data_IF_012824034830
#
_entry.id   IF_012824034830
#
_cell.length_a   1.000
_cell.length_b   1.000
_cell.length_c   1.000
_cell.angle_alpha   90.00
_cell.angle_beta   90.00
_cell.angle_gamma   90.00
#
_symmetry.space_group_name_H-M   'P 1'
#
loop_
_entity.id
_entity.type
_entity.pdbx_description
1 polymer ?
#
# COMPACT_ATOMS: atom_id res chain seq x y z
N UNK A 1 -15.48 22.67 9.21
CA UNK A 1 -14.66 22.89 8.53
C UNK A 1 -13.12 22.84 8.49
N UNK A 2 -12.47 22.80 7.19
CA UNK A 2 -11.40 22.72 6.95
C UNK A 2 -10.21 22.26 7.38
N UNK A 3 -9.64 21.00 6.86
CA UNK A 3 -8.18 20.68 6.06
C UNK A 3 -7.12 20.81 6.93
N UNK A 4 -6.33 19.62 6.92
CA UNK A 4 -5.01 19.59 7.00
C UNK A 4 -4.08 20.70 6.25
N UNK A 5 -2.28 20.87 5.99
CA UNK A 5 -1.42 20.60 5.09
C UNK A 5 -0.40 21.36 5.77
N UNK A 6 0.32 19.96 5.41
CA UNK A 6 1.89 19.21 5.00
C UNK A 6 2.00 19.64 4.10
N UNK A 7 3.34 21.01 3.77
CA UNK A 7 4.30 20.87 2.68
C UNK A 7 5.70 21.03 3.72
N UNK A 8 6.68 20.17 3.67
CA UNK A 8 7.36 19.31 3.07
C UNK A 8 9.19 20.53 3.01
N UNK A 9 9.95 19.56 3.71
CA UNK A 9 11.60 20.43 3.66
C UNK A 9 11.83 20.64 2.01
N UNK A 10 13.09 21.30 2.25
CA UNK A 10 14.05 21.78 1.11
C UNK A 10 15.58 21.78 1.43
N UNK A 11 16.15 21.12 1.22
CA UNK A 11 17.80 21.05 1.57
C UNK A 11 18.48 22.14 0.71
N UNK A 12 18.87 22.85 2.11
CA UNK A 12 20.44 23.51 1.21
C UNK A 12 21.60 23.64 2.60
N UNK A 13 22.65 22.41 2.88
CA UNK A 13 24.09 22.69 2.86
C UNK A 13 24.39 24.06 3.56
N UNK A 14 25.30 23.15 4.99
CA UNK A 14 25.98 23.80 6.35
C UNK A 14 26.32 25.61 5.91
N UNK A 15 26.58 26.02 7.20
CA UNK A 15 27.41 27.25 7.16
C UNK A 15 28.95 27.17 7.99
N UNK A 16 30.00 27.61 7.97
CA UNK A 16 30.13 29.30 8.75
C UNK A 16 31.64 29.83 7.90
N UNK A 17 31.92 30.82 8.73
CA UNK A 17 31.00 32.02 9.90
C UNK A 17 31.56 33.57 9.98
N UNK A 18 31.29 34.44 10.39
CA UNK A 18 31.82 35.96 10.28
C UNK A 18 33.37 35.73 11.01
N UNK A 19 34.16 37.16 10.35
CA UNK A 19 35.52 37.47 10.91
C UNK A 19 35.22 38.24 12.43
N UNK A 20 35.78 37.62 13.82
CA UNK A 20 35.97 38.37 14.73
C UNK A 20 37.17 39.58 14.49
N UNK A 21 36.94 40.81 15.39
CA UNK A 21 37.88 41.77 15.85
C UNK A 21 38.93 41.24 16.39
N UNK A 22 39.98 41.30 16.37
CA UNK A 22 41.41 40.85 17.03
C UNK A 22 41.34 42.09 18.01
N UNK A 23 41.47 42.32 19.57
CA UNK A 23 42.37 43.47 20.51
C UNK A 23 43.01 42.10 20.79
N UNK A 24 44.36 41.87 20.82
CA UNK A 24 45.17 41.65 21.91
C UNK A 24 46.52 41.79 21.70
N UNK A 25 46.44 43.54 22.57
CA UNK A 25 47.89 44.24 22.82
C UNK A 25 48.75 43.19 23.48
N UNK A 26 49.50 42.57 22.59
CA UNK A 26 50.79 42.46 23.85
C UNK A 26 51.91 42.69 22.49
N UNK A 27 52.50 43.58 23.19
CA UNK A 27 54.05 44.05 22.96
C UNK A 27 55.22 43.12 23.34
N UNK A 28 55.44 42.44 22.76
CA UNK A 28 57.11 41.72 22.40
C UNK A 28 57.65 42.63 21.46
N UNK A 29 59.10 43.02 22.08
CA UNK A 29 59.86 44.19 20.97
C UNK A 29 60.81 42.53 20.72
N UNK A 30 60.63 42.15 19.62
CA UNK A 30 61.98 41.99 18.75
C UNK A 30 62.05 42.50 16.92
N UNK A 31 62.78 43.05 16.90
CA UNK A 31 63.36 43.30 15.30
C UNK A 31 64.29 44.02 15.39
N UNK A 32 65.33 43.15 14.87
CA UNK A 32 66.79 43.56 14.52
C UNK A 32 66.13 44.36 13.06
N UNK A 33 66.44 45.29 12.54
CA UNK A 33 66.65 45.31 10.98
C UNK A 33 67.98 46.54 11.31
N UNK A 34 68.68 45.76 10.46
CA UNK A 34 70.24 46.81 9.98
C UNK A 34 69.50 47.59 8.57
N UNK A 35 70.27 48.88 8.86
CA UNK A 35 70.37 49.45 7.63
C UNK A 35 70.49 50.66 8.18
N UNK A 36 72.18 50.04 6.87
CA UNK A 36 73.45 51.20 6.79
C UNK A 36 72.84 52.69 6.51
N UNK A 37 72.95 54.02 7.03
CA UNK A 37 73.07 55.00 6.21
C UNK A 37 74.07 55.82 6.92
N UNK A 38 75.49 55.58 6.69
CA UNK A 38 76.59 56.56 6.97
C UNK A 38 76.48 57.46 5.69
N UNK A 39 75.93 58.79 5.94
CA UNK A 39 76.25 59.57 4.98
C UNK A 39 75.11 61.12 4.98
N UNK A 40 75.09 61.63 6.08
CA UNK A 40 75.38 63.30 6.43
C UNK A 40 76.16 64.05 7.04
N UNK A 41 76.73 64.51 6.84
CA UNK A 41 77.41 65.37 7.74
C UNK A 41 76.48 66.56 8.02
N UNK A 42 75.77 66.48 9.20
CA UNK A 42 75.42 68.33 9.61
C UNK A 42 76.41 69.01 8.69
N UNK A 43 76.29 69.96 7.90
CA UNK A 43 77.12 71.23 7.86
C UNK A 43 77.21 72.08 8.80
N UNK A 44 78.29 72.38 8.96
CA UNK A 44 78.96 73.45 9.86
C UNK A 44 78.28 74.59 9.74
N UNK A 45 77.31 74.74 10.07
CA UNK A 45 76.52 76.14 10.25
C UNK A 45 77.96 77.21 10.91
N UNK A 46 78.45 77.65 10.35
CA UNK A 46 79.25 78.52 11.10
C UNK A 46 78.61 79.43 11.43
N UNK A 47 78.70 79.80 12.38
CA UNK A 47 78.12 80.94 13.21
C UNK A 47 78.88 81.96 12.96
N UNK A 48 78.10 82.55 11.74
CA UNK A 48 78.17 83.97 11.16
C UNK A 48 77.96 85.01 12.63
N UNK A 49 78.84 85.20 13.35
CA UNK A 49 79.28 86.22 14.13
C UNK A 49 78.32 87.24 14.49
N UNK A 50 77.46 87.63 13.06
CA UNK A 50 76.15 88.43 12.80
C UNK A 50 74.69 88.05 12.65
N UNK A 51 74.64 86.82 13.04
CA UNK A 51 73.28 86.47 12.97
C UNK A 51 72.46 86.27 15.00
N UNK A 52 73.45 86.70 15.53
CA UNK A 52 72.55 86.71 16.86
C UNK A 52 71.65 87.55 17.46
N UNK A 53 72.20 88.73 16.76
CA UNK A 53 70.94 89.65 16.70
C UNK A 53 69.95 89.58 15.91
N UNK A 54 69.98 89.29 15.03
CA UNK A 54 68.62 88.60 14.27
C UNK A 54 67.84 88.07 15.08
N UNK A 55 67.90 86.76 15.63
CA UNK A 55 67.66 85.94 16.44
C UNK A 55 66.62 86.55 17.73
N UNK A 56 67.42 87.40 18.24
CA UNK A 56 66.81 88.11 19.54
C UNK A 56 65.84 88.85 19.33
N UNK A 57 65.61 89.47 18.22
CA UNK A 57 64.49 90.63 17.53
C UNK A 57 63.17 89.25 17.32
N UNK A 58 63.40 88.36 17.30
CA UNK A 58 62.11 87.48 16.39
C UNK A 58 60.98 87.22 18.02
N UNK A 59 59.97 87.66 17.47
CA UNK A 59 58.71 87.80 18.33
C UNK A 59 58.36 86.06 19.13
N UNK A 60 58.45 85.23 18.23
CA UNK A 60 58.45 83.94 18.63
C UNK A 60 59.35 83.63 19.70
N UNK A 61 60.55 83.81 19.65
CA UNK A 61 61.79 83.55 20.90
C UNK A 61 61.68 84.70 21.54
N UNK A 62 61.34 85.87 21.73
CA UNK A 62 60.85 86.88 22.96
C UNK A 62 59.88 85.87 24.06
N UNK A 63 58.63 85.80 22.96
CA UNK A 63 57.40 85.40 24.14
C UNK A 63 57.91 84.11 24.83
N UNK A 64 58.07 83.24 24.26
CA UNK A 64 59.01 81.79 24.86
C UNK A 64 59.67 81.91 25.79
N UNK A 65 60.61 83.42 25.48
CA UNK A 65 61.71 83.63 26.97
C UNK A 65 61.86 84.17 27.61
N UNK A 66 60.20 84.78 27.43
CA UNK A 66 59.85 85.26 28.62
C UNK A 66 58.71 84.55 29.46
N UNK A 67 58.00 83.36 28.75
CA UNK A 67 57.40 82.59 29.44
C UNK A 67 58.10 81.43 30.31
N UNK A 68 59.69 81.18 29.63
CA UNK A 68 60.58 80.20 30.85
C UNK A 68 61.48 81.01 31.98
N UNK A 69 61.13 82.40 31.61
CA UNK A 69 61.78 83.07 32.90
C UNK A 69 60.55 83.46 33.76
N UNK A 70 59.52 83.63 33.46
CA UNK A 70 58.09 84.01 33.97
C UNK A 70 57.87 82.18 35.14
N UNK A 71 58.00 81.15 34.74
CA UNK A 71 57.95 80.03 34.59
C UNK A 71 59.03 79.61 35.97
N UNK A 72 60.30 80.15 35.55
CA UNK A 72 61.36 79.99 36.36
C UNK A 72 61.17 80.80 38.13
N UNK A 73 60.93 82.19 37.44
CA UNK A 73 60.61 82.78 38.97
C UNK A 73 59.15 82.59 39.89
N UNK A 74 57.72 82.01 39.02
CA UNK A 74 57.08 80.80 39.81
C UNK A 74 57.90 79.70 40.64
N UNK A 75 58.42 78.93 39.78
CA UNK A 75 58.92 77.76 40.82
C UNK A 75 59.88 78.20 41.99
N UNK A 76 60.34 79.38 41.58
CA UNK A 76 61.65 79.87 42.86
C UNK A 76 60.57 80.90 43.69
N UNK A 77 58.92 80.82 43.63
CA UNK A 77 58.11 81.57 44.63
C UNK A 77 57.95 83.34 44.69
N UNK A 78 58.79 83.61 43.36
CA UNK A 78 59.33 85.32 43.05
C UNK A 78 57.62 85.81 42.71
N UNK A 79 57.58 86.85 43.58
CA UNK A 79 55.71 87.61 42.86
C UNK A 79 56.01 88.37 41.50
N UNK A 80 57.98 88.65 40.61
CA UNK A 80 57.85 88.87 39.78
C UNK A 80 57.59 88.55 38.47
N UNK A 81 56.73 88.55 37.60
CA UNK A 81 56.28 88.54 36.56
C UNK A 81 56.93 89.82 34.85
N UNK A 82 57.24 89.39 34.32
CA UNK A 82 57.68 90.16 32.33
C UNK A 82 56.62 90.12 31.77
N UNK A 83 55.61 91.23 31.65
CA UNK A 83 54.73 91.33 30.36
C UNK A 83 54.70 91.42 29.21
N UNK A 84 54.53 91.03 28.13
CA UNK A 84 54.86 91.83 26.88
C UNK A 84 53.22 92.96 27.12
N UNK A 85 53.84 93.53 25.84
CA UNK A 85 54.82 93.44 24.65
C UNK A 85 56.87 93.78 24.68
N UNK A 86 56.50 94.86 26.11
CA UNK A 86 57.63 95.32 26.78
C UNK A 86 57.39 95.74 28.15
N UNK A 87 58.26 94.77 29.35
CA UNK A 87 58.43 94.89 30.65
C UNK A 87 58.71 96.42 31.24
N UNK A 88 58.12 96.56 32.36
CA UNK A 88 58.65 98.18 33.03
C UNK A 88 60.10 97.82 33.60
N UNK A 89 61.03 99.29 33.15
CA UNK A 89 62.42 99.13 32.77
C UNK A 89 62.48 98.24 35.11
N UNK A 90 61.82 98.99 35.99
CA UNK A 90 61.94 98.18 37.39
C UNK A 90 61.91 96.64 37.42
N UNK A 91 60.77 95.89 36.59
CA UNK A 91 60.54 95.17 36.65
C UNK A 91 61.48 93.78 36.31
N UNK A 92 61.98 94.55 35.17
CA UNK A 92 63.41 94.05 34.27
C UNK A 92 64.91 93.98 35.18
N UNK A 93 65.13 95.10 36.01
CA UNK A 93 66.10 95.43 36.57
C UNK A 93 66.01 94.02 38.08
N UNK A 94 64.34 94.51 38.55
CA UNK A 94 64.19 93.40 39.74
C UNK A 94 64.22 91.66 39.73
N UNK A 95 64.31 91.38 37.92
CA UNK A 95 64.36 90.22 37.85
C UNK A 95 65.38 89.65 37.35
N UNK A 96 66.62 90.53 36.78
CA UNK A 96 67.84 90.63 36.80
C UNK A 96 68.57 90.45 38.11
N UNK A 97 68.33 90.88 38.65
CA UNK A 97 69.28 91.13 40.82
C UNK A 97 68.74 89.96 41.44
N UNK A 98 67.35 89.25 40.85
CA UNK A 98 66.79 88.11 41.05
C UNK A 98 67.51 86.67 40.83
N UNK A 99 67.90 86.74 39.15
CA UNK A 99 68.68 85.70 38.95
C UNK A 99 69.76 85.66 39.13
N UNK A 100 70.81 87.02 39.41
CA UNK A 100 72.04 86.66 39.63
C UNK A 100 71.92 86.28 41.70
N UNK A 101 70.89 86.83 42.29
CA UNK A 101 70.84 85.90 43.27
C UNK A 101 70.51 84.18 43.28
N UNK A 102 70.05 84.13 42.73
CA UNK A 102 70.20 82.75 42.36
C UNK A 102 71.11 81.45 42.19
N UNK A 103 72.16 82.19 41.79
CA UNK A 103 73.61 82.05 40.70
C UNK A 103 74.23 82.08 42.20
N UNK A 104 74.35 82.77 43.29
CA UNK A 104 75.20 82.79 44.64
C UNK A 104 75.88 84.21 44.40
N UNK A 105 75.98 84.85 43.16
CA UNK A 105 76.62 85.76 42.69
C UNK A 105 76.28 87.15 43.75
N UNK A 106 76.76 88.23 44.63
CA UNK A 106 76.32 89.31 45.41
C UNK A 106 76.77 90.27 44.76
N UNK A 107 75.92 91.11 44.47
CA UNK A 107 75.60 92.33 43.21
C UNK A 107 75.77 93.59 44.48
N UNK A 108 76.32 94.35 43.98
CA UNK A 108 76.23 96.16 44.46
C UNK A 108 75.21 96.90 43.77
N UNK A 109 76.17 97.04 42.10
CA UNK A 109 75.78 97.94 41.56
C UNK A 109 75.48 96.97 39.96
N UNK A 110 74.32 96.22 40.03
CA UNK A 110 73.93 96.07 38.40
C UNK A 110 74.94 96.62 36.96
N UNK A 111 74.98 97.84 37.37
CA UNK A 111 75.71 98.14 35.51
C UNK A 111 77.11 98.03 35.73
N UNK A 112 77.27 98.12 36.90
CA UNK A 112 79.05 97.63 36.72
C UNK A 112 79.40 96.01 36.89
N UNK A 113 78.45 95.02 38.12
CA UNK A 113 78.64 93.94 38.18
C UNK A 113 78.81 92.98 37.13
N UNK A 114 77.15 93.33 36.38
CA UNK A 114 76.92 92.37 35.82
C UNK A 114 77.75 92.20 34.35
N UNK A 115 78.21 92.86 33.44
CA UNK A 115 79.14 93.21 32.51
C UNK A 115 80.34 91.96 32.66
N UNK A 116 80.94 92.12 34.35
CA UNK A 116 81.85 91.53 35.12
C UNK A 116 81.24 89.68 34.84
N UNK A 117 80.11 89.11 35.63
CA UNK A 117 79.68 88.22 35.55
C UNK A 117 79.08 87.64 34.41
N UNK A 118 78.66 88.22 33.21
CA UNK A 118 78.49 87.66 31.92
C UNK A 118 79.77 87.45 31.09
N UNK A 119 81.20 88.08 31.61
CA UNK A 119 82.42 87.61 30.85
C UNK A 119 82.75 86.58 31.83
N UNK A 120 82.61 86.37 33.33
CA UNK A 120 82.87 85.16 33.96
C UNK A 120 81.96 83.76 33.37
N UNK A 121 80.90 84.14 33.25
CA UNK A 121 79.89 82.54 32.98
C UNK A 121 80.31 82.82 31.50
N UNK A 122 81.12 83.54 30.46
CA UNK A 122 81.08 83.39 29.26
C UNK A 122 79.84 83.26 28.35
N UNK A 123 78.72 84.34 28.53
CA UNK A 123 78.00 84.84 28.21
C UNK A 123 77.60 84.67 26.51
N UNK A 124 77.33 84.25 26.01
CA UNK A 124 77.60 84.48 24.44
C UNK A 124 77.10 86.19 23.68
N UNK A 125 76.12 86.30 24.56
CA UNK A 125 75.08 87.77 24.38
C UNK A 125 75.94 88.85 24.77
N UNK A 126 76.74 89.83 23.74
CA UNK A 126 76.89 90.85 24.02
C UNK A 126 75.70 91.78 24.33
N UNK A 127 76.14 92.76 25.78
CA UNK A 127 75.18 93.83 26.66
C UNK A 127 75.85 94.97 26.54
N UNK A 128 75.61 96.08 25.82
CA UNK A 128 76.06 97.60 26.27
C UNK A 128 76.02 98.28 27.60
N UNK A 129 76.53 99.18 28.00
CA UNK A 129 76.20 99.83 29.38
C UNK A 129 74.89 100.48 28.84
N UNK A 130 74.80 101.06 27.52
CA UNK A 130 73.65 102.19 27.62
C UNK A 130 71.97 101.05 27.75
N UNK A 131 72.18 99.65 27.52
CA UNK A 131 71.27 98.91 27.56
C UNK A 131 70.68 98.70 29.13
N UNK A 132 71.79 98.90 30.06
CA UNK A 132 71.29 98.77 31.34
C UNK A 132 70.85 99.78 32.50
N UNK A 133 70.73 101.28 31.29
CA UNK A 133 70.69 102.57 31.50
C UNK A 133 69.30 102.54 31.36
N UNK A 134 68.95 102.05 30.18
CA UNK A 134 67.16 102.27 29.82
C UNK A 134 66.91 101.30 29.46
N UNK A 135 66.53 99.95 30.46
CA UNK A 135 66.29 98.22 30.07
C UNK A 135 64.50 98.06 29.29
N UNK A 136 64.02 99.39 29.39
CA UNK A 136 62.83 98.91 28.97
C UNK A 136 62.61 100.06 28.07
N UNK A 137 63.67 99.81 26.88
CA UNK A 137 63.97 100.60 25.17
C UNK A 137 63.75 99.27 24.70
N UNK A 138 62.90 99.77 23.73
CA UNK A 138 62.55 98.83 22.30
C UNK A 138 63.60 98.11 21.79
N UNK A 139 65.15 98.80 21.87
CA UNK A 139 66.48 98.39 21.35
C UNK A 139 67.03 97.67 21.80
N UNK A 140 66.94 98.09 23.34
CA UNK A 140 67.66 97.71 24.63
C UNK A 140 67.21 95.65 24.98
N UNK A 141 65.96 95.99 24.84
CA UNK A 141 65.05 95.44 25.12
C UNK A 141 65.26 93.25 24.80
N UNK A 142 65.73 93.07 23.50
CA UNK A 142 66.00 92.07 22.87
C UNK A 142 67.10 91.29 23.56
N UNK A 143 68.37 92.18 23.90
CA UNK A 143 69.58 91.43 24.13
C UNK A 143 69.37 90.90 25.99
N UNK A 144 68.56 92.32 26.25
CA UNK A 144 68.49 92.35 28.21
C UNK A 144 67.75 90.83 28.19
N UNK A 145 66.33 90.67 27.64
CA UNK A 145 66.08 89.48 27.41
C UNK A 145 66.04 87.93 27.19
N UNK A 146 67.34 88.25 25.97
CA UNK A 146 68.30 87.26 25.40
C UNK A 146 69.64 86.80 26.92
N UNK A 147 69.26 87.62 27.71
CA UNK A 147 70.62 87.42 28.72
C UNK A 147 69.76 87.03 29.93
N UNK A 148 68.47 87.71 30.53
CA UNK A 148 67.95 86.57 31.44
C UNK A 148 67.77 85.46 30.89
N UNK A 149 66.97 85.16 29.96
CA UNK A 149 66.48 84.09 29.54
C UNK A 149 67.97 82.79 29.70
N UNK A 150 69.36 83.30 28.94
CA UNK A 150 70.44 82.16 28.99
C UNK A 150 70.70 81.89 30.81
N UNK A 151 70.63 83.04 31.68
CA UNK A 151 71.13 82.75 33.06
C UNK A 151 69.84 81.84 33.73
N UNK A 152 68.37 82.47 33.50
CA UNK A 152 67.35 81.07 33.71
C UNK A 152 68.12 79.81 33.14
N UNK A 153 68.50 79.80 32.22
CA UNK A 153 69.20 78.19 31.68
C UNK A 153 70.25 77.89 32.37
N UNK A 154 70.94 78.23 33.28
CA UNK A 154 72.07 78.52 33.41
C UNK A 154 71.76 77.77 35.05
N UNK A 155 71.28 78.69 35.61
CA UNK A 155 70.22 77.95 37.02
C UNK A 155 69.28 76.84 36.94
N UNK A 156 68.24 76.67 35.99
CA UNK A 156 67.82 75.33 35.73
C UNK A 156 68.71 73.71 35.66
N UNK A 157 70.00 74.26 35.23
CA UNK A 157 70.61 73.27 34.66
C UNK A 157 71.87 72.98 36.25
N UNK A 158 71.99 74.24 36.88
CA UNK A 158 73.12 73.73 38.39
C UNK A 158 71.43 73.25 39.50
N UNK A 159 70.72 73.16 39.21
CA UNK A 159 69.04 72.52 39.99
C UNK A 159 69.17 71.35 39.70
N UNK A 160 68.96 70.64 38.65
CA UNK A 160 68.99 69.40 38.11
C UNK A 160 70.37 68.66 38.37
N UNK A 161 71.67 69.52 38.46
CA UNK A 161 72.75 69.01 39.38
C UNK A 161 72.48 68.55 40.67
N UNK A 162 72.21 69.14 41.29
CA UNK A 162 72.24 69.31 42.44
C UNK A 162 70.95 67.95 43.09
N UNK A 163 69.85 68.06 42.19
CA UNK A 163 68.77 67.35 42.75
C UNK A 163 69.49 65.32 41.88
N UNK A 164 70.76 65.18 41.17
CA UNK A 164 70.91 64.73 40.72
C UNK A 164 72.21 63.63 41.63
N UNK A 165 72.62 64.75 42.59
CA UNK A 165 73.31 64.17 43.61
C UNK A 165 73.68 63.49 44.96
N UNK A 166 71.78 63.58 44.70
CA UNK A 166 70.84 62.39 45.58
C UNK A 166 71.30 61.47 45.30
N UNK A 167 71.59 60.95 44.56
CA UNK A 167 72.35 60.17 44.05
C UNK A 167 73.60 59.24 44.15
N UNK A 168 74.01 59.74 45.32
CA UNK A 168 75.29 59.12 45.70
C UNK A 168 75.07 57.59 46.54
N UNK A 169 75.52 57.34 46.42
CA UNK A 169 75.97 55.73 46.96
C UNK A 169 75.87 56.37 49.02
N UNK A 170 74.90 55.09 49.12
CA UNK A 170 75.25 55.50 51.30
C UNK A 170 76.52 55.19 51.48
N UNK A 171 77.18 53.88 50.74
CA UNK A 171 78.92 54.53 50.62
C UNK A 171 79.66 55.72 50.87
N UNK A 172 79.24 56.34 49.81
CA UNK A 172 79.85 57.84 49.69
C UNK A 172 79.35 58.60 51.11
N UNK A 173 78.59 58.73 51.40
CA UNK A 173 77.54 59.66 52.45
C UNK A 173 78.69 59.27 53.76
N UNK A 174 78.55 57.59 54.09
CA UNK A 174 79.56 57.57 54.93
C UNK A 174 81.14 57.41 54.90
N UNK A 175 81.38 57.34 53.56
CA UNK A 175 83.06 57.85 53.61
C UNK A 175 83.34 59.39 53.84
N UNK A 176 82.22 60.35 53.60
CA UNK A 176 82.39 61.68 54.07
C UNK A 176 82.05 62.09 55.12
N UNK A 177 80.86 61.64 55.80
CA UNK A 177 80.59 61.85 57.29
C UNK A 177 81.76 60.64 57.97
N UNK A 178 82.82 59.78 57.98
CA UNK A 178 83.95 59.25 58.50
C UNK A 178 85.08 60.19 58.21
N UNK A 179 85.14 60.76 56.90
CA UNK A 179 86.16 61.50 56.86
C UNK A 179 86.08 62.96 57.60
N UNK A 180 84.88 63.50 57.41
CA UNK A 180 84.48 64.94 58.59
C UNK A 180 85.13 64.25 59.86
N UNK A 181 84.79 63.04 60.69
CA UNK A 181 85.13 62.81 62.19
C UNK A 181 86.61 62.60 62.03
N UNK A 182 87.08 62.09 61.45
CA UNK A 182 88.93 62.00 61.30
C UNK A 182 89.42 63.20 60.98
N UNK A 183 89.32 64.58 60.29
CA UNK A 183 89.09 65.73 60.38
C UNK A 183 89.27 66.39 61.59
N UNK A 184 88.08 66.01 62.48
CA UNK A 184 87.99 66.94 63.92
C UNK A 184 88.79 66.31 64.93
N UNK A 185 89.30 64.78 64.61
CA UNK A 185 90.22 64.22 65.71
C UNK A 185 88.82 63.72 66.89
N UNK A 186 87.24 63.29 66.30
CA UNK A 186 86.09 62.94 66.74
C UNK A 186 86.05 61.44 67.18
N UNK A 187 86.56 60.57 67.68
CA UNK A 187 86.81 58.81 67.35
C UNK A 187 85.16 58.24 67.57
N UNK A 188 84.86 59.07 68.52
CA UNK A 188 83.46 58.90 69.33
C UNK A 188 82.26 59.13 68.05
N UNK A 189 82.61 59.77 67.08
CA UNK A 189 81.62 60.03 66.33
C UNK A 189 81.82 59.06 64.84
N UNK A 190 83.18 58.82 64.77
CA UNK A 190 83.78 57.93 63.59
C UNK A 190 82.85 56.61 64.12
N UNK A 191 82.97 56.24 65.38
CA UNK A 191 82.57 54.33 66.05
C UNK A 191 80.77 54.59 65.90
N UNK A 192 80.07 55.85 66.03
CA UNK A 192 78.45 55.70 66.08
C UNK A 192 78.49 55.62 64.39
N UNK A 193 79.07 56.71 63.62
CA UNK A 193 78.61 56.15 62.16
C UNK A 193 79.19 54.69 61.50
N UNK A 194 80.00 54.14 62.15
CA UNK A 194 80.56 52.91 61.56
C UNK A 194 79.25 52.01 62.00
N UNK A 195 78.74 52.02 63.30
CA UNK A 195 77.47 51.52 63.66
C UNK A 195 76.52 51.50 63.28
N UNK A 196 75.80 52.37 62.62
CA UNK A 196 74.80 52.80 62.04
C UNK A 196 75.20 52.63 60.61
N UNK A 197 75.69 52.60 59.41
CA UNK A 197 76.42 51.87 58.84
C UNK A 197 76.01 50.36 58.69
N UNK A 198 76.89 49.81 59.50
CA UNK A 198 76.78 48.38 59.22
C UNK A 198 75.66 47.71 60.03
N UNK A 199 74.64 48.20 60.83
CA UNK A 199 73.67 48.48 61.65
C UNK A 199 72.62 48.06 60.12
N UNK A 200 72.63 49.19 59.05
CA UNK A 200 71.95 49.66 58.26
C UNK A 200 71.94 48.34 56.79
N UNK A 201 73.50 47.86 56.39
CA UNK A 201 73.73 46.93 56.07
C UNK A 201 72.91 45.40 56.71
N UNK A 202 73.22 45.11 57.83
CA UNK A 202 72.33 43.71 58.27
C UNK A 202 71.47 43.73 58.06
N UNK A 203 70.26 44.89 57.82
CA UNK A 203 68.70 45.34 58.34
C UNK A 203 69.04 44.86 56.37
N UNK A 204 69.47 45.15 55.38
CA UNK A 204 69.42 45.31 54.47
C UNK A 204 69.66 43.50 53.86
N UNK A 205 70.64 43.06 54.46
CA UNK A 205 70.79 41.46 54.15
C UNK A 205 70.08 40.92 54.55
N UNK A 206 69.29 40.64 55.79
CA UNK A 206 68.31 40.13 56.65
C UNK A 206 66.83 40.46 55.92
N UNK A 207 66.87 41.83 55.19
CA UNK A 207 65.53 41.86 54.14
C UNK A 207 65.57 40.97 52.94
N UNK A 208 66.74 40.75 52.34
CA UNK A 208 67.18 40.23 51.56
C UNK A 208 66.99 38.67 51.57
N UNK A 209 67.70 38.26 52.62
CA UNK A 209 67.34 36.88 53.49
C UNK A 209 66.39 36.23 53.52
N UNK A 210 65.48 37.32 54.25
CA UNK A 210 63.92 36.67 53.76
C UNK A 210 63.13 36.72 52.77
N UNK A 211 63.22 37.46 51.71
CA UNK A 211 62.93 37.65 50.26
C UNK A 211 63.33 36.66 49.40
N UNK A 212 64.59 35.99 49.74
CA UNK A 212 64.92 34.73 49.41
C UNK A 212 64.08 33.55 49.62
N UNK A 213 63.61 33.91 50.71
CA UNK A 213 63.00 32.13 51.47
C UNK A 213 61.43 31.95 51.08
N UNK A 214 61.16 33.74 51.00
CA UNK A 214 60.02 33.91 51.01
C UNK A 214 59.80 33.18 48.86
N UNK A 215 60.73 33.57 48.26
CA UNK A 215 60.81 32.75 47.18
C UNK A 215 61.09 31.73 46.69
N UNK A 216 61.92 30.94 47.77
CA UNK A 216 62.05 29.52 47.52
C UNK A 216 60.71 28.73 47.76
N UNK A 217 59.93 29.02 48.96
CA UNK A 217 58.64 28.66 48.98
C UNK A 217 57.78 28.90 48.30
N UNK A 218 57.49 29.88 47.38
CA UNK A 218 56.93 30.07 46.40
C UNK A 218 57.51 29.28 45.17
N UNK A 219 58.56 29.03 44.49
CA UNK A 219 59.20 28.21 43.73
C UNK A 219 58.51 26.75 44.64
N UNK A 220 59.06 26.18 44.89
CA UNK A 220 58.48 24.75 45.75
C UNK A 220 56.91 24.60 45.50
N UNK A 221 56.23 25.58 45.89
CA UNK A 221 54.78 25.06 45.61
C UNK A 221 54.32 25.59 44.10
N UNK A 222 55.21 26.34 43.11
CA UNK A 222 54.76 26.21 41.89
C UNK A 222 55.15 24.74 40.90
N UNK A 223 56.23 24.47 41.92
CA UNK A 223 56.90 23.24 40.90
C UNK A 223 55.71 22.07 42.29
N UNK A 224 54.89 21.34 43.17
CA UNK A 224 54.66 21.09 43.42
C UNK A 224 53.44 20.98 42.21
N UNK A 225 52.58 22.25 42.58
CA UNK A 225 51.88 22.39 41.47
C UNK A 225 51.73 21.57 40.01
N UNK A 226 52.70 21.81 39.40
CA UNK A 226 53.40 21.50 37.82
C UNK A 226 53.39 20.19 38.54
N UNK A 227 53.93 19.27 39.08
CA UNK A 227 53.79 17.83 39.14
C UNK A 227 52.63 17.36 39.14
N UNK A 228 51.65 17.92 40.19
CA UNK A 228 50.12 17.28 40.53
C UNK A 228 49.45 17.56 38.76
N UNK A 229 49.61 18.65 38.00
CA UNK A 229 49.38 18.85 36.91
C UNK A 229 50.09 17.46 35.67
N UNK A 230 50.91 17.42 36.06
CA UNK A 230 52.05 16.58 35.22
C UNK A 230 51.31 14.81 35.23
N UNK A 231 50.90 14.42 36.65
CA UNK A 231 50.52 13.42 36.95
C UNK A 231 48.97 13.22 36.67
N UNK A 232 48.42 14.21 36.94
CA UNK A 232 47.26 13.84 36.55
C UNK A 232 46.85 13.68 35.50
N UNK A 233 45.32 12.62 34.98
CA UNK A 233 45.02 12.89 33.44
C UNK A 233 44.87 14.02 32.97
N UNK A 234 45.53 14.47 32.09
CA UNK A 234 45.30 15.75 31.08
C UNK A 234 43.41 16.29 30.88
N UNK A 235 42.95 17.16 31.84
CA UNK A 235 41.84 17.57 31.06
C UNK A 235 41.30 16.91 29.46
N UNK A 236 42.48 17.39 28.78
CA UNK A 236 42.48 16.57 27.06
C UNK A 236 41.91 14.74 26.98
N UNK A 237 43.17 14.18 27.91
CA UNK A 237 42.78 12.79 27.79
C UNK A 237 41.28 12.70 28.31
N UNK A 238 40.85 13.50 29.24
CA UNK A 238 39.45 13.06 29.92
C UNK A 238 38.29 12.87 29.01
N UNK A 239 38.76 14.44 28.38
CA UNK A 239 37.73 14.83 27.37
C UNK A 239 37.91 13.96 25.84
N UNK A 240 39.19 13.31 26.05
CA UNK A 240 39.32 12.67 24.28
C UNK A 240 38.39 11.41 24.62
N UNK A 241 38.35 11.10 25.66
CA UNK A 241 37.86 9.45 26.50
C UNK A 241 36.48 9.76 26.00
N UNK A 242 35.68 10.87 26.69
CA UNK A 242 34.38 11.04 26.66
C UNK A 242 33.76 11.24 25.52
N UNK A 243 34.64 11.75 24.11
CA UNK A 243 34.75 11.74 23.07
C UNK A 243 34.37 10.80 22.36
N UNK A 244 35.55 9.89 22.63
CA UNK A 244 35.26 8.53 22.34
C UNK A 244 33.93 7.62 22.34
N UNK A 245 33.76 7.77 23.22
CA UNK A 245 32.07 7.10 24.23
C UNK A 245 31.08 7.97 23.44
N UNK A 246 31.17 8.58 22.68
CA UNK A 246 30.16 9.78 22.25
C UNK A 246 29.96 8.99 21.10
N UNK A 247 31.17 9.39 20.19
CA UNK A 247 31.65 8.62 18.25
C UNK A 247 31.09 7.60 18.66
N UNK A 248 30.87 6.21 19.33
CA UNK A 248 30.81 4.86 19.67
C UNK A 248 29.09 5.40 19.51
N UNK A 249 28.87 6.04 20.76
CA UNK A 249 27.17 6.06 20.87
C UNK A 249 26.02 6.28 19.34
N UNK A 250 27.19 7.52 18.60
CA UNK A 250 26.58 8.41 17.36
C UNK A 250 26.88 7.21 16.46
N UNK A 251 27.73 6.42 16.70
CA UNK A 251 27.67 5.17 15.16
C UNK A 251 26.75 4.26 15.64
N UNK A 252 26.08 4.13 16.80
CA UNK A 252 24.97 3.29 17.30
C UNK A 252 24.26 3.94 17.14
N UNK A 253 23.37 5.15 17.15
CA UNK A 253 22.29 5.65 16.44
C UNK A 253 21.92 5.54 14.90
N UNK A 254 22.86 5.88 14.48
CA UNK A 254 23.15 5.81 13.69
C UNK A 254 22.83 4.12 12.26
N UNK A 255 23.14 3.17 13.09
CA UNK A 255 22.82 1.63 12.82
C UNK A 255 21.46 1.92 13.13
N UNK A 256 20.60 2.00 14.23
CA UNK A 256 19.60 1.84 14.74
C UNK A 256 18.50 2.64 13.65
N UNK A 257 19.07 3.70 13.10
CA UNK A 257 18.22 4.92 12.53
C UNK A 257 18.30 4.46 10.74
N UNK A 258 18.97 3.66 10.46
CA UNK A 258 19.46 2.69 9.38
C UNK A 258 18.41 1.42 9.04
N UNK A 259 18.84 0.81 10.56
CA UNK A 259 17.51 -0.44 10.67
C UNK A 259 15.97 0.14 10.68
N UNK A 260 15.57 1.27 11.31
CA UNK A 260 14.57 2.07 11.29
C UNK A 260 13.71 2.73 10.05
N UNK A 261 14.45 2.94 8.81
CA UNK A 261 14.60 4.02 7.93
C UNK A 261 14.60 2.64 6.99
N UNK A 262 14.79 1.31 7.11
CA UNK A 262 15.02 0.39 6.36
C UNK A 262 13.73 -0.35 6.31
N UNK A 263 13.18 -0.45 7.84
CA UNK A 263 11.72 -0.97 7.69
C UNK A 263 10.57 -0.09 7.70
N UNK A 264 11.21 1.16 7.80
CA UNK A 264 9.64 2.30 7.59
C UNK A 264 9.69 1.80 5.41
N UNK A 265 10.60 2.30 4.62
CA UNK A 265 10.84 1.72 3.27
C UNK A 265 10.13 -0.13 3.23
N UNK A 266 10.40 -0.97 3.85
CA UNK A 266 9.66 -2.18 3.60
C UNK A 266 7.84 -2.04 3.81
N UNK A 267 8.30 -1.45 4.90
CA UNK A 267 6.40 -1.19 5.57
C UNK A 267 5.82 -0.75 4.37
N UNK A 268 6.13 0.51 3.73
CA UNK A 268 5.93 1.47 2.99
C UNK A 268 5.40 0.67 1.64
N UNK A 269 6.03 -0.16 1.19
CA UNK A 269 5.94 -1.01 -0.56
C UNK A 269 4.47 -2.59 -0.18
N UNK A 270 4.78 -2.47 1.32
CA UNK A 270 4.18 -3.43 1.40
C UNK A 270 2.37 -2.76 1.34
N UNK A 271 2.72 -1.62 2.08
CA UNK A 271 1.39 -0.47 2.19
C UNK A 271 0.70 -0.01 0.96
N UNK A 272 1.79 0.14 -0.31
CA UNK A 272 1.28 0.64 -1.58
C UNK A 272 1.08 -0.33 -2.31
N UNK A 273 1.40 -2.03 -2.10
CA UNK A 273 0.66 -3.03 -2.78
C UNK A 273 -0.35 -3.53 -2.38
N UNK A 274 -0.57 -3.33 -0.92
CA UNK A 274 -2.23 -3.79 -0.47
C UNK A 274 -3.14 -2.33 -0.79
N UNK A 275 -2.59 -1.40 -1.08
CA UNK A 275 -3.40 -0.27 -1.60
C UNK A 275 -3.80 -0.33 -3.35
N UNK A 276 -3.09 -0.53 -3.98
CA UNK A 276 -3.29 -1.11 -5.21
C UNK A 276 -3.81 -2.57 -5.08
N UNK A 277 -4.25 -3.86 -4.88
CA UNK A 277 -4.85 -4.70 -4.73
C UNK A 277 -6.26 -3.91 -3.55
N UNK A 278 -6.36 -3.15 -3.31
CA UNK A 278 -7.74 -2.75 -2.13
C UNK A 278 -8.44 -1.76 -3.45
N UNK A 279 -7.79 -0.96 -4.53
CA UNK A 279 -8.29 -0.57 -5.65
C UNK A 279 -8.70 -1.60 -6.23
N UNK A 280 -7.92 -2.72 -6.99
CA UNK A 280 -8.40 -3.50 -7.72
C UNK A 280 -10.09 -4.22 -7.38
N UNK A 281 -10.16 -4.79 -5.96
CA UNK A 281 -11.42 -4.98 -5.17
C UNK A 281 -12.60 -4.12 -5.05
N UNK A 282 -12.04 -2.40 -4.91
CA UNK A 282 -13.23 -1.57 -5.03
C UNK A 282 -13.90 -1.81 -5.99
N UNK A 283 -12.97 -1.68 -7.39
CA UNK A 283 -13.44 -1.40 -8.80
C UNK A 283 -14.14 -3.14 -9.00
N UNK A 284 -14.03 -3.88 -8.64
CA UNK A 284 -14.34 -5.30 -9.26
C UNK A 284 -16.14 -5.46 -8.36
N UNK A 285 -15.79 -4.93 -6.74
CA UNK A 285 -16.60 -4.71 -6.16
C UNK A 285 -18.21 -3.86 -6.74
N UNK A 286 -17.92 -2.45 -7.26
CA UNK A 286 -18.77 -1.58 -7.99
C UNK A 286 -18.98 -2.10 -9.24
N UNK A 287 -18.33 -3.01 -10.19
CA UNK A 287 -18.63 -3.79 -11.52
C UNK A 287 -19.61 -4.79 -10.94
N UNK A 288 -19.86 -4.91 -9.59
CA UNK A 288 -21.02 -6.18 -9.09
C UNK A 288 -21.89 -5.76 -8.54
N UNK A 289 -21.68 -4.14 -8.09
CA UNK A 289 -22.81 -3.92 -7.20
C UNK A 289 -23.55 -3.00 -8.89
N UNK A 290 -22.74 -2.42 -9.75
CA UNK A 290 -23.33 -2.22 -11.42
C UNK A 290 -24.49 -3.54 -11.91
N UNK A 291 -23.56 -4.41 -12.00
CA UNK A 291 -24.56 -5.67 -12.33
C UNK A 291 -25.46 -6.32 -11.71
N UNK A 292 -25.58 -5.91 -10.55
CA UNK A 292 -26.85 -6.66 -9.34
C UNK A 292 -27.68 -5.38 -9.36
N UNK A 293 -27.18 -3.94 -9.65
CA UNK A 293 -28.62 -3.24 -9.98
C UNK A 293 -29.16 -3.62 -11.46
N UNK A 294 -28.25 -3.71 -12.29
CA UNK A 294 -29.06 -3.79 -13.83
C UNK A 294 -29.56 -5.67 -13.82
N UNK A 295 -29.51 -6.22 -13.00
CA UNK A 295 -29.90 -7.63 -13.12
C UNK A 295 -31.44 -7.39 -12.50
N UNK A 296 -31.38 -6.78 -11.13
CA UNK A 296 -32.54 -6.46 -10.16
C UNK A 296 -33.21 -5.38 -11.09
N UNK A 297 -33.44 -4.89 -11.80
CA UNK A 297 -34.18 -3.77 -13.02
C UNK A 297 -34.84 -4.95 -13.79
N UNK A 298 -33.67 -5.64 -14.76
CA UNK A 298 -33.93 -6.95 -15.71
C UNK A 298 -35.54 -7.79 -14.40
N UNK A 299 -35.27 -8.01 -13.57
CA UNK A 299 -36.27 -8.87 -12.82
C UNK A 299 -37.38 -7.72 -12.55
N UNK A 300 -37.28 -6.67 -12.26
CA UNK A 300 -38.25 -6.02 -12.03
C UNK A 300 -39.50 -5.58 -13.20
N UNK A 301 -38.60 -5.33 -14.81
CA UNK A 301 -39.30 -5.06 -15.87
C UNK A 301 -39.89 -6.93 -15.84
N UNK A 302 -39.66 -7.63 -15.58
CA UNK A 302 -40.21 -9.21 -15.70
C UNK A 302 -41.83 -9.14 -15.20
N UNK A 303 -42.96 -9.46 -15.94
CA UNK A 303 -44.28 -9.00 -15.38
C UNK A 303 -44.41 -10.51 -14.64
N UNK A 304 -43.33 -11.42 -14.20
CA UNK A 304 -43.87 -12.60 -13.30
C UNK A 304 -42.83 -12.44 -12.25
N UNK A 305 -43.59 -12.30 -10.49
CA UNK A 305 -42.62 -12.33 -9.50
C UNK A 305 -42.34 -13.85 -9.01
N UNK A 306 -41.22 -13.95 -7.96
CA UNK A 306 -40.92 -14.95 -7.36
C UNK A 306 -42.22 -15.72 -7.31
N UNK A 307 -43.02 -15.44 -6.36
CA UNK A 307 -44.30 -15.77 -6.41
C UNK A 307 -44.92 -16.45 -7.39
N UNK A 308 -44.62 -16.17 -8.65
CA UNK A 308 -45.52 -16.69 -9.93
C UNK A 308 -44.76 -17.43 -10.04
N UNK A 309 -43.76 -17.43 -10.29
CA UNK A 309 -42.48 -18.84 -10.72
C UNK A 309 -42.63 -19.78 -9.60
N UNK A 310 -43.20 -19.80 -8.05
CA UNK A 310 -43.33 -20.91 -7.25
C UNK A 310 -44.48 -21.61 -8.01
N UNK A 311 -45.46 -21.11 -8.22
CA UNK A 311 -46.82 -20.86 -8.36
C UNK A 311 -46.70 -22.04 -9.83
N UNK A 312 -46.18 -21.42 -10.61
CA UNK A 312 -46.05 -22.21 -11.83
C UNK A 312 -45.20 -23.09 -11.85
N UNK A 313 -44.18 -23.45 -10.95
CA UNK A 313 -43.58 -24.78 -10.56
C UNK A 313 -44.73 -25.79 -9.66
N UNK A 314 -45.28 -25.19 -8.92
CA UNK A 314 -46.05 -25.86 -7.98
C UNK A 314 -47.65 -26.69 -9.41
N UNK A 315 -47.70 -25.80 -10.71
CA UNK A 315 -48.98 -26.55 -11.39
C UNK A 315 -48.12 -27.40 -12.47
N UNK A 316 -46.60 -27.15 -12.84
CA UNK A 316 -45.77 -27.67 -13.59
C UNK A 316 -45.86 -29.43 -12.45
N UNK A 317 -45.33 -29.39 -11.37
CA UNK A 317 -45.82 -30.73 -10.71
C UNK A 317 -46.98 -31.12 -10.76
N UNK A 318 -48.28 -30.49 -10.80
CA UNK A 318 -49.50 -31.00 -10.83
C UNK A 318 -49.56 -31.88 -11.96
N UNK A 319 -49.50 -30.83 -13.31
CA UNK A 319 -49.41 -31.63 -14.64
C UNK A 319 -48.91 -32.82 -14.92
N UNK A 320 -47.39 -32.80 -13.89
CA UNK A 320 -46.55 -34.24 -14.26
C UNK A 320 -47.09 -35.56 -13.52
N UNK A 321 -47.85 -34.95 -12.46
CA UNK A 321 -48.63 -36.03 -11.58
C UNK A 321 -49.61 -36.52 -12.49
N UNK A 322 -50.70 -35.72 -13.11
CA UNK A 322 -51.64 -36.22 -13.86
C UNK A 322 -51.52 -36.94 -15.29
N UNK A 323 -50.21 -36.64 -16.39
CA UNK A 323 -49.13 -37.04 -16.77
C UNK A 323 -49.36 -38.58 -16.71
N UNK A 324 -48.63 -38.74 -15.03
CA UNK A 324 -48.51 -40.06 -14.75
C UNK A 324 -49.53 -40.65 -14.31
N UNK A 325 -50.74 -40.25 -13.88
CA UNK A 325 -51.89 -40.99 -13.85
C UNK A 325 -52.89 -41.15 -15.21
N UNK A 326 -52.59 -40.19 -16.14
CA UNK A 326 -53.10 -40.51 -17.35
C UNK A 326 -52.14 -41.89 -17.83
N UNK A 327 -50.98 -41.67 -17.99
CA UNK A 327 -50.01 -42.97 -18.53
C UNK A 327 -50.69 -44.58 -17.87
N UNK A 328 -50.71 -44.52 -16.40
CA UNK A 328 -51.25 -45.62 -15.42
C UNK A 328 -52.72 -45.88 -16.13
N UNK A 329 -53.47 -44.98 -16.31
CA UNK A 329 -54.69 -45.91 -16.83
C UNK A 329 -54.89 -46.08 -17.91
N UNK A 330 -53.61 -45.38 -19.13
CA UNK A 330 -54.02 -45.99 -20.06
C UNK A 330 -53.48 -47.43 -20.52
N UNK A 331 -52.24 -47.58 -19.52
CA UNK A 331 -51.74 -48.68 -19.47
C UNK A 331 -52.90 -49.35 -19.08
N UNK A 332 -53.64 -49.00 -17.97
CA UNK A 332 -55.12 -50.18 -17.52
C UNK A 332 -56.00 -50.30 -18.43
N UNK A 333 -56.46 -49.46 -19.64
CA UNK A 333 -57.11 -49.77 -20.68
C UNK A 333 -56.11 -50.35 -22.21
N UNK A 334 -55.18 -50.31 -21.86
CA UNK A 334 -54.36 -51.33 -22.89
C UNK A 334 -54.50 -52.63 -22.40
N UNK A 335 -54.47 -53.14 -21.40
CA UNK A 335 -54.40 -54.38 -20.83
C UNK A 335 -55.55 -55.30 -20.92
N UNK A 336 -56.66 -54.02 -20.65
CA UNK A 336 -58.24 -54.63 -20.48
C UNK A 336 -58.42 -55.09 -21.91
N UNK A 337 -58.00 -54.12 -23.17
CA UNK A 337 -58.01 -54.08 -24.64
C UNK A 337 -57.35 -55.33 -24.94
N UNK A 338 -56.12 -56.08 -24.78
CA UNK A 338 -55.42 -57.32 -24.97
C UNK A 338 -56.16 -58.15 -24.01
N UNK A 339 -57.05 -58.23 -23.18
CA UNK A 339 -57.91 -59.29 -22.53
C UNK A 339 -58.69 -59.51 -23.38
N UNK A 340 -60.02 -58.51 -23.81
CA UNK A 340 -60.81 -58.28 -24.54
C UNK A 340 -60.62 -59.27 -25.89
N UNK A 341 -59.26 -58.37 -26.61
CA UNK A 341 -58.47 -59.35 -27.86
C UNK A 341 -58.26 -60.93 -28.01
N UNK A 342 -58.10 -61.14 -26.42
CA UNK A 342 -57.69 -62.80 -26.16
C UNK A 342 -59.01 -63.43 -25.92
N UNK A 343 -59.94 -62.91 -25.59
CA UNK A 343 -61.07 -63.51 -25.00
C UNK A 343 -62.30 -63.38 -26.59
N UNK A 344 -62.10 -62.73 -27.15
CA UNK A 344 -62.56 -62.63 -29.09
C UNK A 344 -61.73 -63.91 -29.67
N UNK A 345 -60.67 -63.44 -29.44
CA UNK A 345 -60.03 -64.57 -30.45
C UNK A 345 -60.01 -66.25 -29.85
N UNK A 346 -60.47 -66.23 -28.46
CA UNK A 346 -60.91 -67.71 -28.30
C UNK A 346 -62.50 -67.61 -28.72
N UNK A 347 -62.92 -66.79 -28.68
CA UNK A 347 -64.63 -66.97 -28.82
C UNK A 347 -64.55 -67.15 -30.89
N UNK A 348 -63.49 -66.45 -31.52
CA UNK A 348 -63.39 -66.78 -32.86
C UNK A 348 -63.28 -67.89 -33.28
N UNK A 349 -62.00 -68.93 -32.93
CA UNK A 349 -61.82 -70.45 -32.48
C UNK A 349 -63.01 -71.20 -32.73
N UNK A 350 -63.65 -70.95 -31.31
CA UNK A 350 -64.84 -71.61 -31.26
C UNK A 350 -66.13 -71.80 -32.08
N UNK A 351 -65.97 -70.76 -32.95
CA UNK A 351 -67.53 -70.04 -33.58
C UNK A 351 -66.40 -70.53 -35.44
N UNK A 352 -65.21 -70.50 -35.93
CA UNK A 352 -64.45 -71.10 -36.63
C UNK A 352 -64.98 -73.15 -36.31
N UNK A 353 -64.62 -73.66 -35.70
CA UNK A 353 -64.82 -74.94 -35.05
C UNK A 353 -66.41 -75.28 -35.53
N UNK A 354 -67.10 -74.47 -35.26
CA UNK A 354 -68.99 -74.88 -34.97
C UNK A 354 -68.93 -74.12 -37.20
N UNK A 355 -68.58 -73.65 -37.08
CA UNK A 355 -68.66 -73.06 -38.96
C UNK A 355 -68.01 -74.20 -39.90
N UNK A 356 -66.70 -75.03 -39.08
CA UNK A 356 -66.51 -76.40 -39.28
C UNK A 356 -67.68 -77.26 -39.70
N UNK A 357 -68.28 -77.81 -38.73
CA UNK A 357 -68.89 -78.74 -38.16
C UNK A 357 -70.44 -78.27 -39.21
N UNK A 358 -70.80 -76.95 -39.31
CA UNK A 358 -71.65 -76.95 -39.82
C UNK A 358 -71.71 -76.68 -41.46
N UNK A 359 -70.52 -76.43 -42.28
CA UNK A 359 -70.08 -76.66 -43.33
C UNK A 359 -70.41 -78.18 -43.83
N UNK A 360 -69.77 -79.21 -42.50
CA UNK A 360 -69.41 -80.57 -42.60
C UNK A 360 -70.73 -80.81 -43.57
N UNK A 361 -71.99 -80.51 -42.55
CA UNK A 361 -73.26 -80.48 -42.35
C UNK A 361 -74.27 -80.06 -43.78
N UNK A 362 -73.66 -79.23 -44.15
CA UNK A 362 -74.27 -78.65 -45.21
C UNK A 362 -73.76 -79.31 -46.44
N UNK A 363 -72.82 -79.63 -46.26
CA UNK A 363 -71.99 -80.71 -47.44
C UNK A 363 -72.67 -81.85 -47.70
N UNK A 364 -72.75 -82.94 -46.51
CA UNK A 364 -73.82 -83.81 -46.54
C UNK A 364 -75.11 -83.96 -46.94
N UNK A 365 -75.71 -82.63 -46.81
CA UNK A 365 -76.80 -82.69 -47.12
C UNK A 365 -77.22 -81.87 -48.63
N UNK A 366 -76.42 -82.22 -49.38
CA UNK A 366 -75.51 -81.50 -50.68
C UNK A 366 -76.73 -80.35 -51.28
N UNK A 367 -77.47 -79.44 -50.24
CA UNK A 367 -77.56 -77.83 -50.45
C UNK A 367 -76.74 -77.36 -51.63
N UNK A 368 -77.24 -76.68 -52.31
CA UNK A 368 -76.17 -76.42 -53.67
C UNK A 368 -74.71 -75.54 -53.18
N UNK A 369 -73.73 -75.65 -54.20
CA UNK A 369 -72.30 -75.43 -54.13
C UNK A 369 -72.04 -73.50 -53.18
N UNK A 370 -73.25 -72.76 -53.06
CA UNK A 370 -73.07 -71.59 -52.75
C UNK A 370 -73.06 -71.12 -51.01
N UNK A 371 -73.84 -72.07 -50.39
CA UNK A 371 -73.54 -72.27 -48.93
C UNK A 371 -72.84 -72.73 -47.78
N UNK A 372 -72.01 -71.60 -47.87
CA UNK A 372 -71.09 -71.70 -47.12
C UNK A 372 -70.48 -71.00 -45.98
N UNK A 373 -70.46 -71.39 -44.43
CA UNK A 373 -69.61 -70.30 -43.55
C UNK A 373 -68.60 -69.65 -43.67
N UNK A 374 -68.49 -68.54 -44.01
CA UNK A 374 -66.61 -67.99 -44.67
C UNK A 374 -66.72 -67.11 -43.17
N UNK A 375 -66.34 -67.10 -42.39
CA UNK A 375 -65.84 -66.44 -41.09
C UNK A 375 -64.81 -65.12 -41.67
N UNK A 376 -65.33 -63.81 -41.00
CA UNK A 376 -64.50 -62.78 -41.28
C UNK A 376 -64.14 -62.14 -40.17
N UNK A 377 -62.91 -62.31 -39.57
CA UNK A 377 -62.60 -61.38 -38.23
C UNK A 377 -62.69 -60.14 -38.13
N UNK A 378 -63.02 -59.65 -38.90
CA UNK A 378 -63.25 -58.25 -39.11
C UNK A 378 -64.65 -57.48 -39.34
N UNK A 379 -65.69 -58.43 -39.51
CA UNK A 379 -66.88 -58.10 -39.29
C UNK A 379 -67.88 -57.12 -38.19
N UNK A 380 -68.12 -56.32 -38.54
CA UNK A 380 -68.56 -55.56 -37.03
C UNK A 380 -70.42 -55.89 -37.03
N UNK A 381 -70.60 -56.97 -37.73
CA UNK A 381 -71.85 -57.27 -37.64
C UNK A 381 -72.03 -59.29 -37.94
N UNK A 382 -73.32 -59.54 -36.94
CA UNK A 382 -73.28 -61.07 -37.24
C UNK A 382 -72.94 -61.74 -38.53
N UNK A 383 -73.80 -61.27 -39.61
CA UNK A 383 -73.95 -61.31 -40.98
C UNK A 383 -72.62 -61.04 -41.85
N UNK A 384 -71.69 -59.98 -41.40
CA UNK A 384 -70.19 -59.40 -41.74
C UNK A 384 -69.05 -61.36 -41.06
N UNK A 385 -69.60 -61.11 -40.10
CA UNK A 385 -69.01 -62.01 -39.16
C UNK A 385 -68.86 -63.53 -39.76
N UNK A 386 -70.04 -63.88 -39.98
CA UNK A 386 -70.27 -65.23 -40.56
C UNK A 386 -69.88 -65.31 -41.94
N UNK A 387 -70.12 -64.05 -42.80
CA UNK A 387 -69.72 -64.40 -43.95
C UNK A 387 -71.31 -64.91 -45.24
N UNK A 388 -72.32 -65.48 -44.02
CA UNK A 388 -73.50 -65.47 -44.94
C UNK A 388 -74.28 -65.04 -44.15
N UNK A 389 -75.39 -64.09 -44.18
CA UNK A 389 -76.55 -64.40 -43.44
C UNK A 389 -77.87 -65.08 -43.39
N UNK A 390 -77.65 -66.11 -41.69
CA UNK A 390 -78.25 -67.15 -41.57
C UNK A 390 -80.20 -67.03 -41.80
N UNK A 391 -80.62 -65.62 -41.60
CA UNK A 391 -81.96 -65.66 -41.58
C UNK A 391 -82.54 -64.89 -42.95
N UNK A 392 -81.96 -64.50 -43.90
CA UNK A 392 -82.11 -64.42 -45.00
C UNK A 392 -81.66 -65.20 -46.25
N UNK A 393 -80.63 -65.74 -45.90
CA UNK A 393 -80.11 -66.75 -46.88
C UNK A 393 -80.10 -68.48 -46.82
N UNK A 394 -79.68 -68.61 -45.68
CA UNK A 394 -79.60 -70.20 -44.90
C UNK A 394 -80.38 -70.75 -44.63
N UNK A 395 -81.40 -69.82 -44.25
CA UNK A 395 -83.20 -70.65 -43.65
C UNK A 395 -83.78 -70.49 -44.63
N UNK A 396 -84.08 -69.91 -45.56
CA UNK A 396 -84.96 -69.76 -46.91
C UNK A 396 -84.61 -70.74 -47.47
N UNK A 397 -83.31 -71.36 -47.66
CA UNK A 397 -82.51 -72.48 -48.63
C UNK A 397 -82.89 -73.62 -48.03
N UNK A 398 -82.69 -73.71 -46.87
CA UNK A 398 -83.16 -75.07 -45.88
C UNK A 398 -84.68 -75.42 -45.78
N UNK A 399 -85.57 -74.33 -45.81
CA UNK A 399 -86.82 -74.37 -46.00
C UNK A 399 -87.17 -74.44 -47.46
N UNK A 400 -86.88 -74.33 -48.55
CA UNK A 400 -87.11 -74.65 -49.78
C UNK A 400 -86.56 -75.62 -50.19
N UNK A 401 -85.75 -76.82 -49.60
CA UNK A 401 -85.00 -77.73 -49.73
C UNK A 401 -85.87 -79.02 -48.94
N UNK A 402 -86.60 -78.57 -47.34
CA UNK A 402 -87.07 -79.78 -47.38
C UNK A 402 -88.51 -79.28 -47.52
N UNK A 403 -89.25 -78.23 -48.55
CA UNK A 403 -89.97 -78.34 -49.86
C UNK A 403 -90.28 -79.38 -50.90
N UNK A 404 -88.99 -78.84 -51.35
CA UNK A 404 -88.70 -79.79 -52.17
C UNK A 404 -88.65 -81.54 -51.92
N UNK A 405 -88.23 -81.76 -50.74
CA UNK A 405 -88.29 -82.88 -50.38
C UNK A 405 -89.65 -83.50 -49.57
N UNK A 406 -90.43 -82.59 -49.25
CA UNK A 406 -91.92 -83.19 -49.52
C UNK A 406 -92.76 -83.00 -50.56
N UNK A 407 -92.52 -81.67 -51.38
CA UNK A 407 -92.64 -82.52 -52.60
C UNK A 407 -92.60 -83.29 -53.61
N UNK A 408 -91.19 -83.59 -53.78
CA UNK A 408 -90.80 -85.05 -54.23
C UNK A 408 -91.35 -86.74 -53.74
N UNK A 409 -91.59 -86.24 -52.29
CA UNK A 409 -92.07 -86.91 -51.48
C UNK A 409 -93.89 -87.37 -51.67
N UNK A 410 -94.09 -86.20 -51.67
CA UNK A 410 -95.73 -86.01 -52.68
C UNK A 410 -96.17 -86.88 -53.53
N UNK A 411 -95.39 -86.42 -54.72
CA UNK A 411 -95.34 -86.67 -55.94
C UNK A 411 -94.74 -88.21 -56.12
N UNK A 412 -94.42 -89.05 -55.42
CA UNK A 412 -94.09 -90.45 -55.32
C UNK A 412 -95.36 -90.79 -54.86
N UNK A 413 -95.86 -90.52 -53.76
CA UNK A 413 -96.84 -90.82 -52.82
C UNK A 413 -98.03 -90.69 -53.89
N UNK A 414 -98.31 -89.55 -55.01
CA UNK A 414 -98.86 -89.66 -55.60
C UNK A 414 -99.39 -90.93 -56.88
N UNK A 415 -97.58 -90.93 -57.37
CA UNK A 415 -97.32 -92.05 -58.02
C UNK A 415 -97.72 -93.25 -57.64
N UNK A 416 -97.71 -93.65 -56.38
CA UNK A 416 -97.61 -95.05 -55.70
C UNK A 416 -99.08 -94.86 -55.16
N UNK A 417 -100.39 -93.80 -55.26
CA UNK A 417 -101.65 -94.18 -55.05
C UNK A 417 -101.42 -94.26 -56.86
N UNK A 418 -101.71 -93.68 -57.60
CA UNK A 418 -101.49 -93.90 -58.97
C UNK A 418 -101.72 -95.76 -59.80
N UNK A 419 -100.53 -96.07 -58.68
CA UNK A 419 -100.03 -97.41 -59.12
C UNK A 419 -100.79 -98.56 -58.02
N UNK A 420 -101.36 -98.11 -56.98
CA UNK A 420 -102.41 -98.88 -56.36
C UNK A 420 -103.98 -99.04 -57.50
N UNK A 421 -104.14 -97.71 -57.30
CA UNK A 421 -105.60 -97.46 -58.18
C UNK A 421 -105.46 -98.60 -59.46
N UNK A 422 -104.28 -98.55 -60.25
CA UNK A 422 -104.31 -99.12 -61.47
C UNK A 422 -104.40 -100.83 -61.19
N UNK A 423 -103.21 -101.24 -59.61
CA UNK A 423 -103.60 -102.49 -59.28
C UNK A 423 -105.09 -102.87 -58.79
N UNK A 424 -105.81 -101.93 -58.13
CA UNK A 424 -107.43 -102.66 -57.74
C UNK A 424 -108.01 -102.54 -59.22
N UNK A 425 -107.93 -101.70 -60.22
CA UNK A 425 -108.63 -102.22 -61.43
C UNK A 425 -108.40 -103.06 -62.56
N UNK A 426 -106.83 -103.79 -61.73
CA UNK A 426 -106.78 -105.00 -62.72
C UNK A 426 -107.16 -106.24 -61.97
N UNK A 427 -107.35 -106.36 -60.17
CA UNK A 427 -108.02 -107.12 -59.36
C UNK A 427 -109.48 -107.24 -60.15
N UNK A 428 -109.89 -106.30 -60.55
CA UNK A 428 -111.70 -106.42 -60.47
C UNK A 428 -111.67 -106.99 -61.89
N UNK A 429 -110.68 -106.71 -62.68
CA UNK A 429 -110.59 -107.54 -64.11
C UNK A 429 -110.14 -109.29 -64.57
N UNK A 430 -109.17 -109.38 -62.96
CA UNK A 430 -109.17 -110.68 -62.57
C UNK A 430 -110.35 -110.98 -62.44
N UNK A 431 -111.06 -110.63 -60.99
CA UNK A 431 -112.43 -111.21 -60.55
C UNK A 431 -113.75 -111.56 -61.95
N UNK A 432 -113.46 -110.35 -62.63
CA UNK A 432 -114.57 -110.62 -63.77
C UNK A 432 -114.26 -112.08 -64.53
N UNK A 433 -112.97 -111.95 -64.83
CA UNK A 433 -112.40 -113.38 -65.70
C UNK A 433 -112.46 -114.83 -64.94
N UNK A 434 -112.43 -114.51 -63.64
CA UNK A 434 -112.89 -115.51 -62.49
C UNK A 434 -114.11 -115.91 -62.46
N UNK A 435 -114.81 -115.03 -62.69
CA UNK A 435 -116.64 -115.68 -62.72
C UNK A 435 -116.73 -116.10 -63.55
N UNK A 436 -116.14 -115.76 -64.96
CA UNK A 436 -116.60 -116.41 -66.05
C UNK A 436 -115.99 -117.81 -66.16
N UNK A 437 -114.76 -117.84 -65.53
CA UNK A 437 -114.33 -119.18 -65.46
C UNK A 437 -115.41 -120.16 -64.73
N UNK A 438 -115.88 -119.66 -63.44
CA UNK A 438 -116.69 -120.28 -62.63
C UNK A 438 -118.10 -120.77 -63.50
N UNK A 439 -118.40 -119.96 -63.98
CA UNK A 439 -119.30 -120.49 -64.88
C UNK A 439 -119.51 -121.36 -65.93
N UNK A 440 -117.98 -121.09 -66.29
CA UNK A 440 -118.43 -122.19 -67.64
C UNK A 440 -117.65 -123.44 -66.87
N UNK A 441 -117.00 -123.83 -65.92
CA UNK A 441 -116.65 -125.02 -64.27
C UNK A 441 -117.87 -125.32 -64.63
N UNK A 442 -119.11 -124.73 -64.03
CA UNK A 442 -120.52 -125.33 -63.47
C UNK A 442 -121.22 -126.10 -65.26
N UNK A 443 -120.78 -125.24 -66.32
CA UNK A 443 -121.20 -125.94 -67.54
C UNK A 443 -120.33 -126.98 -67.99
N UNK A 444 -119.34 -127.40 -67.53
CA UNK A 444 -118.79 -128.43 -67.57
C UNK A 444 -119.02 -129.48 -66.54
N UNK A 445 -119.16 -129.80 -65.48
CA UNK A 445 -119.86 -130.18 -64.56
C UNK A 445 -121.03 -131.21 -64.90
N UNK A 446 -122.52 -130.00 -65.39
CA UNK A 446 -123.68 -130.64 -65.41
C UNK A 446 -123.28 -131.22 -66.86
N UNK A 447 -122.67 -131.41 -68.09
CA UNK A 447 -122.66 -132.08 -69.47
C UNK A 447 -121.83 -133.45 -69.02
N UNK A 448 -120.76 -133.85 -68.32
CA UNK A 448 -119.92 -134.65 -67.30
C UNK A 448 -121.09 -135.49 -66.61
N UNK A 449 -121.58 -134.98 -65.63
CA UNK A 449 -123.23 -135.94 -65.00
C UNK A 449 -124.04 -136.50 -66.14
N UNK A 450 -124.16 -135.83 -67.02
CA UNK A 450 -125.03 -136.34 -68.12
C UNK A 450 -124.15 -137.61 -68.95
N UNK A 451 -123.16 -137.49 -69.51
CA UNK A 451 -122.31 -138.76 -69.95
C UNK A 451 -122.14 -139.53 -69.13
N UNK A 452 -121.67 -139.66 -67.55
CA UNK A 452 -121.87 -140.67 -66.85
C UNK A 452 -123.62 -141.43 -67.00
N UNK A 453 -124.45 -140.80 -66.40
CA UNK A 453 -125.92 -141.29 -67.15
C UNK A 453 -126.16 -142.06 -68.14
N UNK A 454 -125.57 -141.46 -69.33
CA UNK A 454 -125.75 -142.50 -71.21
C UNK A 454 -124.86 -143.60 -70.31
N UNK A 455 -123.63 -143.26 -70.28
CA UNK A 455 -122.88 -144.82 -69.94
C UNK A 455 -123.74 -145.79 -68.83
N UNK A 456 -123.69 -145.77 -68.43
CA UNK A 456 -125.08 -145.82 -67.07
C UNK A 456 -126.15 -147.21 -67.56
N UNK A 457 -127.06 -146.46 -68.59
CA UNK A 457 -127.31 -146.63 -69.29
C UNK A 457 -127.14 -147.67 -70.53
N UNK A 458 -125.89 -147.42 -71.57
CA UNK A 458 -125.13 -148.05 -72.28
C UNK A 458 -125.10 -149.75 -71.76
N UNK A 459 -124.23 -149.54 -70.59
CA UNK A 459 -123.65 -150.73 -69.60
C UNK A 459 -125.12 -151.72 -69.68
N UNK A 460 -125.88 -151.45 -68.73
CA UNK A 460 -127.58 -152.38 -68.64
C UNK A 460 -127.76 -152.95 -70.11
N UNK A 461 -128.50 -152.24 -70.93
CA UNK A 461 -128.41 -153.23 -72.58
C UNK A 461 -127.58 -153.73 -73.04
N UNK A 462 -125.97 -153.70 -72.66
CA UNK A 462 -125.16 -154.27 -73.16
C UNK A 462 -125.31 -155.76 -72.29
N UNK A 463 -125.13 -155.73 -70.95
CA UNK A 463 -125.86 -156.96 -70.16
C UNK A 463 -126.79 -157.93 -70.30
N UNK A 464 -127.90 -157.01 -70.59
CA UNK A 464 -129.34 -157.67 -71.02
C UNK A 464 -129.31 -158.38 -72.26
N UNK A 465 -128.15 -158.05 -73.55
CA UNK A 465 -128.01 -158.23 -74.56
C UNK A 465 -126.94 -159.27 -74.43
N UNK A 466 -125.99 -159.82 -73.84
CA UNK A 466 -125.17 -160.80 -72.88
C UNK A 466 -125.98 -162.15 -72.56
N UNK A 467 -127.51 -161.58 -71.82
CA UNK A 467 -127.93 -163.10 -71.13
C UNK A 467 -128.90 -162.93 -71.92
N UNK A 468 -129.11 -162.21 -73.00
CA UNK A 468 -129.86 -163.19 -74.09
C UNK A 468 -129.19 -164.18 -75.14
N UNK A 469 -127.86 -163.44 -75.60
CA UNK A 469 -126.80 -164.21 -76.37
C UNK A 469 -127.11 -165.51 -75.60
N UNK A 470 -126.38 -165.86 -74.43
CA UNK A 470 -126.14 -166.41 -73.49
C UNK A 470 -127.26 -167.61 -73.70
N UNK A 471 -128.51 -167.31 -73.05
CA UNK A 471 -129.97 -167.76 -73.11
C UNK A 471 -130.03 -168.78 -75.26
N UNK A 472 -129.57 -167.98 -75.97
CA UNK A 472 -129.67 -168.08 -77.37
C UNK A 472 -128.82 -169.52 -77.91
N UNK A 473 -127.35 -168.89 -77.33
CA UNK A 473 -126.67 -170.38 -77.47
C UNK A 473 -127.31 -171.94 -76.71
N UNK A 474 -127.70 -171.49 -75.74
CA UNK A 474 -128.58 -172.56 -75.07
C UNK A 474 -129.92 -173.12 -75.86
N UNK A 475 -129.74 -172.89 -77.53
CA UNK A 475 -130.28 -173.07 -78.20
C UNK A 475 -130.28 -173.53 -79.57
N UNK A 476 -128.57 -173.98 -80.01
CA UNK A 476 -128.43 -173.82 -81.40
C UNK A 476 -127.08 -174.50 -81.52
N UNK A 477 -127.11 -175.67 -80.55
CA UNK A 477 -126.71 -177.36 -80.59
C UNK A 477 -126.55 -178.15 -80.06
N UNK A 478 -127.47 -179.43 -79.84
CA UNK A 478 -128.71 -179.59 -80.52
C UNK A 478 -128.18 -179.77 -82.12
N UNK A 479 -127.40 -180.26 -82.68
CA UNK A 479 -127.13 -180.91 -84.17
C UNK A 479 -126.08 -182.33 -83.45
#
# INVERSE_FOLDING_TARGET
MKATGRRRPKDSIRPPPPPPPSVDHHRQFSSDSDASFAGSRPSSLGVNRSSAGDALTDRSYQLSAIRTINSFLASHSSPLSLKPPLPSAKDISETLKFLISQLDFPTTKLEDDLPILLKHLNCPIKLNKSALKAPGTPHAWPSLLGVMHWLVQIALYNDHLVSNLQCFDNTFVYALDSYLHYIRGDDDGMEAVDREFMGKLERERDAVAEGVKALEKEVAEREGRLEELRLGPSAKEVVEKERGVLEEDVKKFHAIIAEFSGRIASVEKILEEKEKELGVKVEENNRICEENEDLKKRVELQTFNARDAERMKRELQAVERDITEAEVARNGWEEKSWDLDTTIGHKFKELEALSIECNQALRRLKLGNGLQYVLNAKGSSPAEVLGIDYKSTLKPALDSFADDISKSSMSKLEELISLQQQSVENAAKIEAKRNRLAALQSSSDEVSELELIFLVQQLCIYMLFLYRKLVDWKLLLRL
#
